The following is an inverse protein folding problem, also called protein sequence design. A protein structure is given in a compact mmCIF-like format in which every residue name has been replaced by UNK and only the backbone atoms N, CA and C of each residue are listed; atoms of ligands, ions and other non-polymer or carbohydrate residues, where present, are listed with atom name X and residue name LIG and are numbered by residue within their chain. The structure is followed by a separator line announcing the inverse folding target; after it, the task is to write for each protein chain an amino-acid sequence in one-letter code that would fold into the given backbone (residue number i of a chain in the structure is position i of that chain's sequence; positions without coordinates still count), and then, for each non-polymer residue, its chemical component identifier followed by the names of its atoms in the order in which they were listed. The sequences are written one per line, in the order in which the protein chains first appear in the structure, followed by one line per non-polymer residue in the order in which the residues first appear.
data_IF_017963629802
#
_entry.id   IF_017963629802
#
_cell.length_a   1.000
_cell.length_b   1.000
_cell.length_c   1.000
_cell.angle_alpha   90.00
_cell.angle_beta   90.00
_cell.angle_gamma   90.00
#
_symmetry.space_group_name_H-M   'P 1'
#
loop_
_entity.id
_entity.type
_entity.pdbx_description
1 polymer ?
#
# COMPACT_ATOMS: atom_id res chain seq x y z
N UNK A 1 6.63 -0.30 5.18
CA UNK A 1 5.13 -0.28 5.18
C UNK A 1 4.67 -0.62 6.38
N UNK A 2 3.65 0.24 7.10
CA UNK A 2 3.28 0.19 8.18
C UNK A 2 1.71 -0.38 7.76
N UNK A 3 1.10 -2.21 8.29
CA UNK A 3 0.17 -2.45 8.26
C UNK A 3 -0.55 -2.47 9.38
N UNK A 4 -1.63 -1.52 8.97
CA UNK A 4 -2.13 -1.82 10.53
C UNK A 4 -3.59 -2.79 10.16
N UNK A 5 -3.47 -3.96 10.56
CA UNK A 5 -4.49 -5.18 9.93
C UNK A 5 -5.62 -5.07 11.04
N UNK A 6 -7.17 -4.67 10.34
CA UNK A 6 -7.93 -4.79 10.98
C UNK A 6 -8.20 -5.83 11.04
N UNK A 7 -8.27 -6.95 11.90
CA UNK A 7 -8.92 -8.40 11.93
C UNK A 7 -10.37 -7.99 12.12
N UNK A 8 -11.34 -8.62 11.25
CA UNK A 8 -12.29 -8.51 12.08
C UNK A 8 -12.80 -9.93 12.88
N UNK A 9 -12.52 -10.01 14.08
CA UNK A 9 -12.80 -10.81 15.31
C UNK A 9 -14.05 -11.82 14.52
N UNK A 10 -14.61 -12.17 13.91
CA UNK A 10 -15.79 -12.89 13.71
C UNK A 10 -15.06 -13.84 12.40
N UNK A 11 -14.06 -13.97 11.49
CA UNK A 11 -13.57 -14.41 10.43
C UNK A 11 -14.48 -16.17 11.05
N UNK A 12 -13.62 -16.70 11.69
CA UNK A 12 -13.27 -17.75 11.99
C UNK A 12 -15.29 -18.02 12.24
N UNK A 13 -16.31 -17.48 12.47
CA UNK A 13 -17.05 -17.72 13.26
C UNK A 13 -18.35 -17.29 11.53
N UNK A 14 -17.81 -16.66 10.73
CA UNK A 14 -18.64 -16.64 9.16
C UNK A 14 -18.02 -17.86 8.83
N UNK A 15 -17.18 -18.34 8.53
CA UNK A 15 -16.80 -19.78 7.89
C UNK A 15 -17.77 -20.59 8.46
N UNK A 16 -17.83 -20.90 9.74
CA UNK A 16 -18.08 -22.01 10.52
C UNK A 16 -20.30 -21.65 9.90
N UNK A 17 -20.54 -20.02 10.28
CA UNK A 17 -22.29 -19.87 10.11
C UNK A 17 -22.42 -20.39 8.63
N UNK A 18 -21.72 -20.05 7.90
CA UNK A 18 -22.08 -20.30 6.00
C UNK A 18 -21.64 -21.56 6.17
N UNK A 19 -20.80 -22.58 6.46
CA UNK A 19 -20.95 -24.23 6.72
C UNK A 19 -22.17 -24.58 7.00
N UNK A 20 -22.33 -24.13 8.26
CA UNK A 20 -24.03 -24.76 9.00
C UNK A 20 -25.58 -24.22 8.70
N UNK A 21 -24.77 -23.44 7.70
CA UNK A 21 -26.24 -23.02 7.10
C UNK A 21 -27.40 -23.93 6.19
N UNK A 22 -26.53 -24.85 5.46
CA UNK A 22 -26.72 -25.85 5.33
C UNK A 22 -27.89 -27.13 6.20
N UNK A 23 -27.21 -27.38 6.90
CA UNK A 23 -28.04 -27.68 8.56
C UNK A 23 -28.98 -27.17 9.16
N UNK A 24 -29.36 -25.79 8.82
CA UNK A 24 -29.97 -24.68 9.29
C UNK A 24 -30.37 -24.43 10.55
N UNK A 25 -29.40 -24.71 11.18
CA UNK A 25 -28.62 -24.63 13.03
C UNK A 25 -27.92 -23.94 13.30
N UNK A 26 -26.84 -23.21 12.64
CA UNK A 26 -26.03 -21.91 12.77
C UNK A 26 -24.74 -22.71 13.96
N UNK A 27 -23.96 -21.65 14.48
CA UNK A 27 -23.17 -22.24 15.13
C UNK A 27 -23.58 -21.88 16.62
N UNK A 28 -22.96 -23.21 17.46
CA UNK A 28 -23.42 -23.38 18.82
C UNK A 28 -22.33 -23.10 19.99
N UNK A 29 -21.16 -23.55 19.38
CA UNK A 29 -20.10 -23.79 20.49
C UNK A 29 -18.89 -23.36 19.55
N UNK A 30 -18.16 -22.25 20.41
CA UNK A 30 -16.41 -22.27 19.83
C UNK A 30 -15.90 -23.40 19.63
N UNK A 31 -15.75 -24.36 20.50
CA UNK A 31 -14.56 -25.35 20.69
C UNK A 31 -15.25 -26.54 19.94
N UNK A 32 -16.14 -26.70 19.10
CA UNK A 32 -16.40 -27.65 17.90
C UNK A 32 -16.27 -26.91 16.70
N UNK A 33 -16.39 -25.36 16.52
CA UNK A 33 -16.21 -24.37 15.46
C UNK A 33 -14.69 -24.90 14.79
N UNK A 34 -13.23 -24.50 15.62
CA UNK A 34 -12.05 -24.70 15.30
C UNK A 34 -12.16 -26.57 14.98
N UNK A 35 -12.63 -27.48 15.26
CA UNK A 35 -12.59 -28.61 14.67
C UNK A 35 -13.62 -28.59 13.34
N UNK A 36 -14.58 -28.57 13.13
CA UNK A 36 -15.53 -28.03 11.76
C UNK A 36 -14.27 -27.17 10.53
N UNK A 37 -13.56 -26.14 11.55
CA UNK A 37 -13.08 -25.61 10.45
C UNK A 37 -11.59 -26.07 9.79
N UNK A 38 -10.57 -27.11 10.47
CA UNK A 38 -10.05 -28.09 10.06
C UNK A 38 -10.18 -29.00 8.88
N UNK A 39 -11.52 -29.48 9.67
CA UNK A 39 -12.62 -29.90 8.74
C UNK A 39 -12.57 -29.77 7.33
N UNK A 40 -13.08 -28.50 6.95
CA UNK A 40 -13.80 -27.65 5.74
C UNK A 40 -12.19 -28.03 5.20
N UNK A 41 -11.33 -27.21 5.60
CA UNK A 41 -9.53 -27.11 5.30
C UNK A 41 -9.30 -28.19 4.54
N UNK A 42 -9.48 -29.33 5.66
CA UNK A 42 -8.52 -30.86 4.92
C UNK A 42 -9.18 -31.30 3.51
N UNK A 43 -10.52 -31.00 3.35
CA UNK A 43 -11.15 -31.57 2.40
C UNK A 43 -11.87 -30.48 1.59
N UNK A 44 -11.30 -29.61 1.48
CA UNK A 44 -11.20 -28.59 0.32
C UNK A 44 -12.01 -28.16 -0.17
N UNK A 45 -13.07 -27.81 0.93
CA UNK A 45 -14.48 -27.24 1.15
C UNK A 45 -14.27 -25.56 0.64
N UNK A 46 -14.01 -24.64 0.04
CA UNK A 46 -13.35 -23.22 -0.15
C UNK A 46 -14.51 -22.40 0.00
N UNK A 47 -16.14 -22.53 -0.43
CA UNK A 47 -16.70 -21.96 -0.13
C UNK A 47 -17.23 -21.16 1.15
N UNK A 48 -17.01 -21.51 2.09
CA UNK A 48 -17.70 -21.69 3.68
C UNK A 48 -16.11 -20.19 4.09
N UNK A 49 -14.92 -20.24 3.27
CA UNK A 49 -13.41 -19.94 3.68
C UNK A 49 -14.22 -18.28 2.39
N UNK A 50 -14.24 -18.22 1.58
CA UNK A 50 -15.17 -17.19 0.56
C UNK A 50 -15.97 -15.61 1.75
N UNK A 51 -16.21 -16.53 2.12
CA UNK A 51 -17.42 -15.79 3.27
C UNK A 51 -16.37 -14.58 4.19
N UNK A 52 -14.98 -14.95 4.31
CA UNK A 52 -14.47 -14.01 5.07
C UNK A 52 -13.41 -13.27 4.23
N UNK A 53 -13.66 -11.59 4.72
CA UNK A 53 -12.89 -10.88 3.88
C UNK A 53 -12.07 -10.16 4.94
N UNK A 54 -10.58 -9.58 4.41
CA UNK A 54 -9.72 -9.36 5.10
C UNK A 54 -9.82 -7.44 4.36
N UNK A 55 -9.63 -6.53 5.20
CA UNK A 55 -9.73 -5.39 4.92
C UNK A 55 -8.17 -5.04 5.77
N UNK A 56 -6.90 -3.90 4.59
CA UNK A 56 -6.00 -3.63 5.28
C UNK A 56 -5.99 -2.09 4.62
N UNK A 57 -5.74 -1.34 5.50
CA UNK A 57 -5.20 -0.19 5.18
C UNK A 57 -3.60 -0.14 5.02
N UNK A 58 -3.40 -0.14 3.77
CA UNK A 58 -1.64 0.30 3.60
C UNK A 58 -0.95 1.25 2.82
N UNK A 59 -0.27 2.15 3.52
CA UNK A 59 0.53 2.91 3.22
C UNK A 59 1.85 2.80 2.57
N UNK A 60 1.88 2.92 1.48
CA UNK A 60 3.32 2.26 0.08
C UNK A 60 3.68 3.31 -0.76
N UNK A 61 4.93 3.34 -1.33
CA UNK A 61 5.41 4.13 -2.35
C UNK A 61 4.70 4.18 -3.48
N UNK A 62 4.19 5.31 -4.59
CA UNK A 62 3.64 5.04 -5.76
C UNK A 62 4.34 4.13 -6.37
N UNK A 63 5.60 3.63 -6.83
CA UNK A 63 5.95 2.75 -7.68
C UNK A 63 5.63 1.34 -7.10
N UNK A 64 5.70 1.00 -6.07
CA UNK A 64 4.84 -0.22 -4.97
C UNK A 64 3.44 -0.50 -5.61
N UNK A 65 2.54 0.42 -5.28
CA UNK A 65 1.43 0.86 -5.47
C UNK A 65 0.69 0.18 -7.12
N UNK A 66 1.79 0.77 -8.13
CA UNK A 66 1.61 0.64 -9.22
C UNK A 66 1.96 -1.02 -9.86
N UNK A 67 2.42 -1.56 -9.39
CA UNK A 67 2.39 -2.72 -9.40
C UNK A 67 1.43 -3.78 -8.34
N UNK A 68 1.55 -3.56 -6.97
CA UNK A 68 0.25 -4.12 -6.68
C UNK A 68 -1.30 -4.23 -6.99
N UNK A 69 -1.74 -2.79 -7.48
CA UNK A 69 -2.83 -2.42 -8.42
C UNK A 69 -3.43 -3.62 -9.55
N UNK A 70 -2.31 -4.22 -9.96
CA UNK A 70 -2.60 -5.20 -11.17
C UNK A 70 -3.21 -6.64 -10.43
N UNK A 71 -3.34 -6.37 -9.31
CA UNK A 71 -3.99 -7.77 -8.84
C UNK A 71 -5.52 -7.23 -8.65
N UNK A 72 -6.61 -7.67 -9.67
CA UNK A 72 -7.77 -6.99 -9.64
C UNK A 72 -8.46 -7.62 -9.30
N UNK A 73 -8.48 -8.79 -8.31
CA UNK A 73 -9.64 -9.44 -7.59
C UNK A 73 -9.63 -8.79 -6.04
N UNK A 74 -9.71 -7.56 -6.00
CA UNK A 74 -9.88 -6.72 -4.52
C UNK A 74 -10.36 -5.47 -4.88
N UNK A 75 -11.15 -4.93 -3.98
CA UNK A 75 -11.75 -3.41 -3.83
C UNK A 75 -10.47 -2.50 -3.19
N UNK A 76 -10.13 -1.63 -3.82
CA UNK A 76 -8.78 -0.49 -3.50
C UNK A 76 -9.81 1.15 -3.43
N UNK A 77 -9.82 1.66 -2.40
CA UNK A 77 -10.18 3.21 -2.37
C UNK A 77 -8.24 3.92 -1.55
N UNK A 78 -8.03 4.61 -2.79
CA UNK A 78 -6.76 5.57 -2.71
C UNK A 78 -6.87 6.65 -1.98
N UNK A 79 -5.88 7.51 -1.10
CA UNK A 79 -6.26 8.50 -1.18
C UNK A 79 -5.54 9.47 -2.11
N UNK A 80 -6.76 10.70 -2.10
CA UNK A 80 -6.54 11.40 -3.55
C UNK A 80 -5.71 12.31 -3.67
N UNK A 81 -4.63 12.67 -4.15
CA UNK A 81 -3.88 14.10 -4.57
C UNK A 81 -4.88 14.74 -5.24
N UNK A 82 -5.66 14.18 -5.54
CA UNK A 82 -6.76 15.63 -6.23
C UNK A 82 -7.27 16.91 -4.82
N UNK A 83 -7.43 16.08 -4.25
CA UNK A 83 -8.59 16.70 -2.82
C UNK A 83 -7.59 17.22 -1.92
N UNK A 84 -6.24 16.60 -1.71
CA UNK A 84 -5.79 17.20 -0.75
C UNK A 84 -3.89 16.95 -1.36
N UNK A 85 -2.80 17.64 -0.43
CA UNK A 85 -1.59 18.04 -1.07
C UNK A 85 -1.29 16.72 0.11
N UNK A 86 -0.04 16.03 -0.87
CA UNK A 86 0.49 14.65 -0.51
C UNK A 86 1.07 14.71 0.82
N UNK A 87 1.38 14.00 1.40
CA UNK A 87 2.34 14.12 2.55
C UNK A 87 3.93 14.31 1.86
N UNK A 88 4.60 15.21 2.68
CA UNK A 88 6.23 15.23 2.77
C UNK A 88 6.48 13.84 2.59
N UNK A 89 6.26 12.64 2.40
CA UNK A 89 7.13 11.74 3.20
C UNK A 89 7.58 10.87 1.60
N UNK A 90 8.90 10.55 1.56
CA UNK A 90 9.46 9.31 0.77
C UNK A 90 10.18 7.98 1.22
N UNK A 91 10.14 7.20 0.56
CA UNK A 91 10.84 5.82 0.37
C UNK A 91 11.91 6.07 -0.23
N UNK A 92 13.27 5.95 0.72
CA UNK A 92 14.20 5.54 0.80
C UNK A 92 14.53 4.21 1.02
N UNK A 93 15.36 3.06 0.02
CA UNK A 93 16.02 2.29 0.10
C UNK A 93 16.88 1.98 1.29
N UNK A 94 16.74 1.24 2.10
CA UNK A 94 18.57 0.33 3.11
C UNK A 94 19.32 0.08 2.28
N UNK A 95 20.42 0.41 2.66
CA UNK A 95 21.94 0.01 2.37
C UNK A 95 21.75 -1.76 1.48
N UNK A 96 21.45 -2.35 2.07
CA UNK A 96 20.83 -3.71 2.25
C UNK A 96 19.64 -4.20 1.06
N UNK A 97 19.11 -2.92 0.61
CA UNK A 97 18.17 -3.06 -0.69
C UNK A 97 18.62 -2.52 -2.14
N UNK A 98 19.86 -1.92 -1.74
CA UNK A 98 20.30 -1.05 -3.04
C UNK A 98 21.14 -1.98 -3.73
N UNK A 99 20.13 -2.83 -4.46
CA UNK A 99 21.01 -3.78 -5.03
C UNK A 99 21.01 -3.34 -6.40
N UNK A 100 22.22 -3.91 -7.85
CA UNK A 100 22.28 -3.72 -8.58
C UNK A 100 21.34 -4.53 -9.93
N UNK A 101 21.22 -4.34 -11.14
CA UNK A 101 20.54 -5.67 -11.94
C UNK A 101 20.61 -7.14 -11.91
N UNK A 102 19.99 -8.16 -12.03
CA UNK A 102 20.54 -9.30 -11.63
C UNK A 102 21.36 -9.64 -13.14
N UNK A 103 22.64 -10.35 -13.80
CA UNK A 103 22.75 -10.56 -14.98
C UNK A 103 22.22 -11.78 -15.42
N UNK A 104 21.35 -12.25 -14.64
CA UNK A 104 20.16 -13.79 -15.10
C UNK A 104 19.55 -13.84 -15.21
N UNK A 105 18.63 -12.68 -14.95
CA UNK A 105 17.03 -12.68 -14.44
C UNK A 105 16.54 -11.32 -14.74
N UNK A 106 16.08 -10.89 -15.78
CA UNK A 106 15.71 -9.48 -15.68
C UNK A 106 15.10 -8.56 -14.78
N UNK A 107 14.02 -9.43 -13.98
CA UNK A 107 13.38 -9.22 -12.87
C UNK A 107 14.18 -9.08 -11.54
N UNK A 108 15.41 -10.06 -11.55
CA UNK A 108 15.81 -10.26 -10.52
C UNK A 108 16.67 -9.20 -9.66
N UNK A 109 17.33 -9.02 -8.77
CA UNK A 109 18.14 -8.02 -8.20
C UNK A 109 19.68 -9.14 -8.03
N UNK A 110 20.64 -8.30 -8.76
CA UNK A 110 22.13 -9.08 -8.25
C UNK A 110 22.64 -8.46 -6.67
N UNK A 111 24.20 -8.32 -6.87
CA UNK A 111 24.95 -7.60 -5.93
C UNK A 111 24.20 -6.14 -5.06
N UNK A 112 24.62 -6.12 -3.98
CA UNK A 112 24.23 -4.88 -3.69
C UNK A 112 25.43 -4.14 -3.71
N UNK A 113 24.78 -2.62 -4.12
CA UNK A 113 25.67 -1.68 -4.22
C UNK A 113 26.87 -1.29 -2.47
N UNK A 114 27.94 -1.11 -2.87
CA UNK A 114 28.66 -0.20 -2.21
C UNK A 114 28.96 0.86 -1.50
N UNK A 115 29.74 1.58 -0.25
CA UNK A 115 31.14 2.12 -0.32
C UNK A 115 29.81 3.77 -1.32
N UNK A 116 30.90 4.46 -1.90
CA UNK A 116 30.41 5.97 -2.03
C UNK A 116 29.14 5.63 -3.27
N UNK A 117 29.01 4.38 -4.20
CA UNK A 117 28.79 4.26 -5.20
C UNK A 117 26.89 4.42 -4.65
N UNK A 118 27.03 3.62 -2.90
CA UNK A 118 25.46 3.22 -2.28
C UNK A 118 25.32 4.84 -1.98
N UNK A 119 25.77 5.67 -1.50
CA UNK A 119 25.38 6.80 -0.68
C UNK A 119 25.51 7.75 -2.12
N UNK A 120 26.16 7.62 -3.00
CA UNK A 120 25.27 8.74 -4.23
C UNK A 120 24.35 8.52 -4.35
N UNK A 121 23.61 6.74 -5.00
CA UNK A 121 22.17 7.02 -5.08
C UNK A 121 21.54 7.26 -4.48
N UNK A 122 21.41 6.84 -3.09
CA UNK A 122 20.46 7.65 -2.05
C UNK A 122 20.37 9.29 -1.86
N UNK A 123 21.88 9.71 -1.61
CA UNK A 123 21.39 11.41 -2.01
C UNK A 123 20.92 11.89 -3.11
N UNK A 124 20.79 10.66 -4.21
CA UNK A 124 19.70 11.32 -5.83
C UNK A 124 18.89 11.15 -5.46
N UNK A 125 18.39 9.95 -4.73
CA UNK A 125 16.99 9.64 -4.75
C UNK A 125 16.37 10.41 -3.39
N UNK A 126 17.22 10.93 -2.65
CA UNK A 126 16.62 12.20 -1.26
C UNK A 126 16.34 13.35 -2.02
N UNK A 127 17.74 13.85 -2.90
CA UNK A 127 17.60 15.21 -3.32
C UNK A 127 16.43 15.69 -4.43
N UNK A 128 15.92 14.27 -5.27
CA UNK A 128 15.48 14.34 -6.25
C UNK A 128 13.48 14.48 -5.70
N UNK A 129 13.53 13.71 -4.71
CA UNK A 129 12.05 13.61 -3.70
C UNK A 129 11.81 14.97 -3.28
N UNK A 130 13.13 15.52 -2.44
CA UNK A 130 12.84 16.51 -1.70
C UNK A 130 12.52 17.87 -3.15
N UNK A 131 13.30 18.30 -3.76
CA UNK A 131 13.27 19.36 -4.74
C UNK A 131 11.92 19.15 -5.51
N UNK A 132 11.40 17.75 -6.10
CA UNK A 132 10.47 17.88 -6.80
C UNK A 132 9.26 18.28 -6.07
N UNK A 133 9.44 17.69 -4.60
CA UNK A 133 8.08 18.18 -3.62
C UNK A 133 8.21 18.99 -3.39
N UNK A 134 9.34 20.02 -3.59
CA UNK A 134 8.93 21.68 -2.96
C UNK A 134 8.38 22.51 -4.40
N UNK A 135 9.14 22.22 -5.59
CA UNK A 135 8.37 22.61 -6.73
C UNK A 135 7.12 22.16 -6.95
N UNK A 136 6.58 21.23 -6.27
CA UNK A 136 5.44 20.68 -6.31
C UNK A 136 4.24 21.71 -5.35
N UNK A 137 4.69 22.02 -4.37
CA UNK A 137 4.31 22.87 -3.11
C UNK A 137 4.34 24.18 -4.28
N UNK A 138 5.23 24.88 -4.92
CA UNK A 138 5.47 26.00 -5.24
C UNK A 138 4.47 26.20 -6.28
N UNK A 139 4.46 24.88 -7.33
CA UNK A 139 3.33 25.01 -8.21
C UNK A 139 1.81 25.29 -7.89
N UNK A 140 1.48 24.53 -6.58
CA UNK A 140 0.18 25.03 -6.25
C UNK A 140 -0.03 25.53 -5.27
N UNK A 141 0.64 26.89 -5.42
CA UNK A 141 1.19 28.15 -4.50
C UNK A 141 0.44 27.68 -3.38
N UNK A 142 0.40 26.73 -2.34
CA UNK A 142 0.42 25.93 -1.16
C UNK A 142 1.50 24.79 -0.44
N UNK A 143 1.28 25.15 0.38
CA UNK A 143 2.28 23.87 1.88
C UNK A 143 1.56 22.97 2.25
N UNK A 144 1.90 21.94 2.66
CA UNK A 144 1.44 21.11 3.64
C UNK A 144 0.93 21.46 4.80
N UNK A 145 1.39 22.79 5.37
CA UNK A 145 0.62 22.92 6.09
C UNK A 145 -0.61 24.49 6.13
N UNK A 146 -0.89 24.14 4.80
CA UNK A 146 -1.87 24.98 3.97
C UNK A 146 -1.82 26.26 3.89
N UNK A 147 -0.21 27.06 4.59
CA UNK A 147 0.02 28.40 4.18
C UNK A 147 -0.02 28.55 2.78
N UNK A 148 -0.54 29.89 2.05
CA UNK A 148 0.26 30.33 0.68
C UNK A 148 1.64 30.55 0.67
N UNK A 149 2.07 30.31 -0.75
CA UNK A 149 3.34 30.41 -1.19
C UNK A 149 3.83 31.83 -1.16
N UNK A 150 3.11 32.33 -2.13
CA UNK A 150 2.95 34.00 -3.31
C UNK A 150 1.71 34.30 -3.15
N UNK A 151 1.33 35.45 -1.90
CA UNK A 151 0.00 36.11 -2.62
C UNK A 151 -0.62 36.26 -4.00
N UNK A 152 0.72 36.80 -4.36
CA UNK A 152 0.57 37.37 -6.14
C UNK A 152 0.13 36.12 -7.21
N UNK A 153 0.62 35.15 -6.62
CA UNK A 153 0.10 34.01 -7.68
C UNK A 153 -1.33 33.07 -7.57
N UNK A 154 -1.60 32.75 -8.75
CA UNK A 154 -2.23 31.65 -8.08
C UNK A 154 -2.15 29.98 -8.78
N UNK A 155 -2.20 29.11 -7.62
CA UNK A 155 -1.85 28.22 -7.91
C UNK A 155 -2.28 27.28 -8.80
N UNK A 156 -1.44 26.00 -10.00
CA UNK A 156 -1.98 25.15 -10.45
C UNK A 156 -2.95 23.93 -10.34
N UNK A 157 -3.80 23.36 -10.95
CA UNK A 157 -4.56 22.54 -10.14
C UNK A 157 -3.77 21.30 -9.60
N UNK A 158 -4.30 20.86 -8.47
CA UNK A 158 -3.57 19.46 -7.55
C UNK A 158 -3.10 18.38 -8.42
N UNK A 159 -4.43 18.28 -9.56
CA UNK A 159 -4.37 16.86 -10.78
C UNK A 159 -3.09 17.05 -11.24
N UNK A 160 -2.60 17.94 -11.67
CA UNK A 160 -1.64 18.45 -12.90
C UNK A 160 -0.33 18.77 -11.98
N UNK A 161 -0.37 19.64 -10.63
CA UNK A 161 1.07 19.94 -10.18
C UNK A 161 1.71 18.54 -9.59
N UNK A 162 0.88 17.35 -9.20
CA UNK A 162 1.46 16.26 -8.60
C UNK A 162 1.95 15.50 -9.58
N UNK A 163 1.88 15.71 -10.87
CA UNK A 163 2.84 15.07 -11.61
C UNK A 163 4.74 15.43 -11.57
N UNK A 164 4.89 16.12 -11.04
CA UNK A 164 6.58 16.56 -10.58
C UNK A 164 6.82 15.60 -9.53
N UNK A 165 6.15 14.74 -8.69
CA UNK A 165 6.19 14.09 -7.93
C UNK A 165 7.00 12.89 -8.05
N UNK A 166 8.46 12.49 -7.37
CA UNK A 166 8.71 11.38 -7.79
C UNK A 166 8.06 10.06 -7.29
N UNK A 167 8.38 8.83 -7.91
CA UNK A 167 7.77 7.52 -7.75
C UNK A 167 7.69 7.20 -6.40
N UNK A 168 8.81 7.27 -5.58
CA UNK A 168 9.12 6.93 -3.98
C UNK A 168 7.85 7.69 -3.31
N UNK A 169 7.42 8.34 -3.38
CA UNK A 169 6.33 9.21 -3.13
C UNK A 169 5.77 8.35 -2.29
N UNK A 170 4.93 8.77 -0.94
CA UNK A 170 3.88 7.60 -0.10
C UNK A 170 2.69 7.74 -0.86
N UNK A 171 1.78 7.10 -1.12
CA UNK A 171 0.33 6.40 -1.09
C UNK A 171 -0.05 6.22 0.04
N UNK A 172 -1.40 5.95 0.26
CA UNK A 172 -2.23 4.92 0.98
C UNK A 172 -3.52 4.68 0.26
N UNK A 173 -4.12 3.89 1.12
CA UNK A 173 -5.24 2.92 0.60
C UNK A 173 -6.13 2.06 1.65
N UNK A 174 -7.09 1.46 1.81
CA UNK A 174 -7.97 0.35 1.67
C UNK A 174 -7.52 -0.45 0.49
N UNK A 175 -7.54 -1.84 1.41
CA UNK A 175 -7.38 -2.55 0.04
C UNK A 175 -8.14 -3.92 0.99
N UNK A 176 -8.79 -4.79 0.43
CA UNK A 176 -10.29 -5.67 0.63
C UNK A 176 -10.13 -6.62 -0.33
#
# INVERSE_FOLDING_TARGET
IRRQRQMCIRDSTSIVQSARVSYGKGTKKVSTDSGLIKYLMRHWHSTPFEMCEIKYHVKLPIFIARQWIRHRTANVNEYSARYSILDKEFYLPKNEHLAAQSKSNRQGRGDVLQGEQAKKVLSLLKNDAERTYENYETMLNERYDGSVVDEKETGLARELARMNLTLNTYTQWYWK
#
